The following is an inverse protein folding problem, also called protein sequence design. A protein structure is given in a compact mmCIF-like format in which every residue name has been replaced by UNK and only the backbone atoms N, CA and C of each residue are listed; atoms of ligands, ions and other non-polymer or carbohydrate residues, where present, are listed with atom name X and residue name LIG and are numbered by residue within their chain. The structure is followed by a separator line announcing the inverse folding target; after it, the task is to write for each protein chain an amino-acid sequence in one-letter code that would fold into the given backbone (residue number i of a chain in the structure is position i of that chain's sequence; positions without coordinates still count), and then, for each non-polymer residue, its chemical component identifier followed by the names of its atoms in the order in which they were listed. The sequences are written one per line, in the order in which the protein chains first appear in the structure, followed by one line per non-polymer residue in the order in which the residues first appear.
data_IF_633795608644
#
_entry.id   IF_633795608644
#
_cell.length_a   1.000
_cell.length_b   1.000
_cell.length_c   1.000
_cell.angle_alpha   90.00
_cell.angle_beta   90.00
_cell.angle_gamma   90.00
#
_symmetry.space_group_name_H-M   'P 1'
#
loop_
_entity.id
_entity.type
_entity.pdbx_description
1 polymer ?
#
# COMPACT_ATOMS: atom_id res chain seq x y z
N UNK A 1 57.80 -61.62 -10.32
CA UNK A 1 57.90 -60.32 -9.94
C UNK A 1 57.23 -59.23 -10.28
N UNK A 2 56.50 -59.20 -11.80
CA UNK A 2 56.30 -58.55 -12.71
C UNK A 2 54.52 -58.73 -12.12
N UNK A 3 54.11 -59.67 -11.63
CA UNK A 3 52.92 -59.45 -10.82
C UNK A 3 52.34 -59.17 -10.01
N UNK A 4 53.50 -58.75 -9.00
CA UNK A 4 53.57 -58.72 -7.85
C UNK A 4 53.69 -57.08 -7.85
N UNK A 5 54.19 -56.33 -8.28
CA UNK A 5 54.48 -54.99 -9.34
C UNK A 5 53.52 -54.62 -9.63
N UNK A 6 52.45 -55.51 -10.40
CA UNK A 6 51.56 -54.65 -11.32
C UNK A 6 50.24 -54.70 -10.15
N UNK A 7 50.26 -55.84 -9.04
CA UNK A 7 49.35 -55.85 -7.85
C UNK A 7 49.22 -54.50 -7.16
N UNK A 8 50.75 -54.19 -6.37
CA UNK A 8 50.95 -53.08 -5.79
C UNK A 8 50.60 -52.40 -6.49
N UNK A 9 50.90 -51.79 -7.64
CA UNK A 9 50.82 -50.51 -8.33
C UNK A 9 49.22 -50.72 -8.60
N UNK A 10 48.46 -51.53 -9.18
CA UNK A 10 46.59 -51.30 -8.80
C UNK A 10 46.00 -51.26 -7.55
N UNK A 11 46.59 -51.97 -6.55
CA UNK A 11 46.59 -51.63 -5.28
C UNK A 11 46.34 -49.67 -4.75
N UNK A 12 48.03 -49.06 -5.02
CA UNK A 12 47.58 -48.07 -5.05
C UNK A 12 47.11 -47.35 -6.01
N UNK A 13 46.54 -47.62 -7.05
CA UNK A 13 45.45 -46.93 -7.96
C UNK A 13 44.09 -47.24 -7.14
N UNK A 14 44.05 -48.38 -6.95
CA UNK A 14 42.66 -48.24 -6.08
C UNK A 14 42.86 -47.34 -4.56
N UNK A 15 43.28 -47.15 -4.04
CA UNK A 15 44.04 -46.19 -2.91
C UNK A 15 43.62 -44.96 -3.28
N UNK A 16 44.33 -44.67 -4.15
CA UNK A 16 44.17 -43.03 -4.76
C UNK A 16 42.34 -43.00 -5.41
N UNK A 17 42.48 -43.80 -5.87
CA UNK A 17 40.55 -43.97 -6.41
C UNK A 17 39.44 -43.61 -5.33
N UNK A 18 39.71 -44.05 -4.56
CA UNK A 18 39.23 -44.37 -2.83
C UNK A 18 39.02 -42.57 -2.22
N UNK A 19 40.36 -41.81 -2.36
CA UNK A 19 40.24 -40.69 -1.81
C UNK A 19 39.70 -39.56 -2.66
N UNK A 20 38.70 -40.48 -4.21
CA UNK A 20 37.93 -38.91 -4.89
C UNK A 20 36.79 -39.38 -5.61
N UNK A 21 36.25 -40.44 -5.21
CA UNK A 21 34.60 -41.13 -5.90
C UNK A 21 34.14 -41.87 -4.43
N UNK A 22 32.92 -40.84 -4.81
CA UNK A 22 31.83 -41.50 -3.14
C UNK A 22 31.63 -42.90 -2.94
N UNK A 23 31.85 -43.23 -2.26
CA UNK A 23 32.18 -44.14 -1.29
C UNK A 23 31.03 -45.40 -1.66
N UNK A 24 29.93 -44.85 -1.81
CA UNK A 24 28.67 -46.06 -2.45
C UNK A 24 29.22 -46.89 -3.59
N UNK A 25 29.86 -45.68 -4.25
CA UNK A 25 30.25 -46.64 -6.00
C UNK A 25 31.55 -47.76 -5.54
N UNK A 26 32.31 -47.61 -4.52
CA UNK A 26 33.55 -48.56 -4.23
C UNK A 26 32.65 -49.54 -3.31
N UNK A 27 31.88 -49.30 -2.44
CA UNK A 27 31.94 -50.29 -1.52
C UNK A 27 31.39 -51.90 -1.79
N UNK A 28 30.63 -52.08 -3.27
CA UNK A 28 30.37 -53.19 -3.62
C UNK A 28 32.15 -54.24 -4.10
N UNK A 29 32.84 -53.04 -4.92
CA UNK A 29 34.12 -53.47 -5.42
C UNK A 29 34.66 -53.86 -4.00
N UNK A 30 34.99 -53.35 -2.97
CA UNK A 30 35.37 -53.55 -1.69
C UNK A 30 35.15 -54.61 -1.22
N UNK A 31 33.50 -54.83 -0.83
CA UNK A 31 32.99 -55.91 0.03
C UNK A 31 32.54 -57.22 -0.40
N UNK A 32 32.82 -56.79 -1.62
CA UNK A 32 32.21 -58.32 -2.79
C UNK A 32 33.82 -59.39 -2.74
N UNK A 33 34.33 -58.95 -2.89
CA UNK A 33 36.08 -60.21 -2.77
C UNK A 33 36.11 -60.53 -1.13
N UNK A 34 35.55 -59.87 -0.59
CA UNK A 34 35.73 -59.86 1.03
C UNK A 34 34.94 -61.15 1.09
N UNK A 35 33.51 -61.14 0.80
CA UNK A 35 32.39 -62.42 0.64
C UNK A 35 32.77 -63.38 0.41
N UNK A 36 33.89 -63.55 -0.56
CA UNK A 36 34.50 -64.83 -1.24
C UNK A 36 35.89 -65.59 -1.01
N UNK A 37 36.41 -64.47 0.04
CA UNK A 37 37.86 -64.88 1.28
C UNK A 37 37.16 -65.58 2.51
N UNK A 38 36.81 -67.21 2.09
CA UNK A 38 37.12 -67.90 3.48
C UNK A 38 38.31 -67.67 3.98
N UNK A 39 38.18 -67.18 5.39
CA UNK A 39 39.69 -67.60 6.31
C UNK A 39 39.66 -69.06 6.38
N UNK A 40 40.91 -69.17 6.38
CA UNK A 40 41.44 -70.71 6.55
C UNK A 40 41.51 -70.67 8.23
N UNK A 41 40.88 -71.85 8.71
CA UNK A 41 41.15 -72.45 9.75
C UNK A 41 42.57 -72.78 10.31
N UNK A 42 42.91 -72.68 11.34
CA UNK A 42 44.97 -72.39 11.74
C UNK A 42 44.68 -74.01 11.68
N UNK A 43 44.30 -74.59 12.49
CA UNK A 43 44.40 -76.43 12.31
C UNK A 43 44.41 -77.15 10.68
N UNK A 44 43.84 -76.68 10.11
CA UNK A 44 43.94 -77.10 8.60
C UNK A 44 44.94 -76.44 7.99
N UNK A 45 45.67 -75.46 8.04
CA UNK A 45 47.08 -74.68 7.80
C UNK A 45 47.72 -75.96 8.31
N UNK A 46 48.18 -75.71 9.68
CA UNK A 46 48.57 -76.73 10.89
C UNK A 46 49.14 -77.96 9.74
N UNK A 47 47.82 -78.81 9.31
CA UNK A 47 47.64 -80.32 8.61
C UNK A 47 48.03 -80.12 7.48
N UNK A 48 48.07 -78.99 6.41
CA UNK A 48 48.78 -79.07 5.76
C UNK A 48 49.94 -79.13 5.35
N UNK A 49 50.83 -78.28 6.14
CA UNK A 49 52.07 -77.86 6.83
C UNK A 49 52.64 -79.34 7.32
N UNK A 50 52.25 -80.25 7.74
CA UNK A 50 52.23 -81.43 8.78
C UNK A 50 52.34 -82.34 7.12
N UNK A 51 51.54 -82.22 6.68
CA UNK A 51 51.48 -83.11 5.31
C UNK A 51 52.59 -82.92 4.20
N UNK A 52 52.90 -81.81 4.00
CA UNK A 52 53.95 -81.09 3.14
C UNK A 52 55.50 -81.96 3.68
N UNK A 53 55.78 -81.90 5.07
CA UNK A 53 56.83 -81.87 6.04
C UNK A 53 56.46 -83.13 7.18
N UNK A 54 56.21 -84.60 6.31
CA UNK A 54 56.24 -85.84 7.52
C UNK A 54 56.85 -85.88 8.47
N UNK A 55 58.35 -84.76 8.63
CA UNK A 55 58.99 -84.84 9.67
C UNK A 55 58.41 -83.84 10.51
N UNK A 56 57.60 -83.29 10.69
CA UNK A 56 56.69 -83.00 11.84
C UNK A 56 55.65 -83.80 12.48
N UNK A 57 55.24 -84.83 11.89
CA UNK A 57 54.61 -86.20 12.49
C UNK A 57 53.63 -86.08 13.72
N UNK A 58 52.62 -85.10 13.30
CA UNK A 58 51.39 -84.74 14.26
C UNK A 58 52.25 -83.88 15.25
N UNK A 59 53.33 -82.86 15.48
CA UNK A 59 53.71 -82.36 16.56
C UNK A 59 53.79 -80.86 16.39
N UNK A 60 53.24 -80.48 15.27
CA UNK A 60 52.66 -79.15 14.77
C UNK A 60 51.50 -78.71 15.70
N UNK A 61 50.95 -79.44 15.10
CA UNK A 61 48.83 -79.37 15.93
C UNK A 61 49.41 -79.52 17.48
N UNK A 62 49.89 -80.46 17.90
CA UNK A 62 49.95 -81.34 19.52
C UNK A 62 51.07 -79.64 19.65
N UNK A 63 51.88 -79.16 19.17
CA UNK A 63 52.61 -78.05 19.96
C UNK A 63 51.42 -76.73 19.62
N UNK A 64 51.13 -76.38 19.01
CA UNK A 64 50.13 -75.26 18.85
C UNK A 64 48.89 -75.49 19.96
N UNK A 65 47.93 -76.58 20.07
CA UNK A 65 47.40 -76.97 21.35
C UNK A 65 47.55 -77.13 22.48
N UNK A 66 48.93 -77.60 23.20
CA UNK A 66 49.82 -77.21 23.68
C UNK A 66 50.17 -75.51 24.03
N UNK A 67 50.38 -75.08 23.49
CA UNK A 67 50.80 -73.40 23.26
C UNK A 67 49.57 -72.35 23.71
N UNK A 68 48.30 -72.81 23.57
CA UNK A 68 46.92 -71.94 23.82
C UNK A 68 46.70 -73.01 25.14
N UNK A 69 47.38 -73.73 25.81
CA UNK A 69 46.31 -74.29 26.89
C UNK A 69 45.54 -75.22 26.63
N UNK A 70 45.40 -75.56 25.54
CA UNK A 70 44.00 -76.70 25.78
C UNK A 70 44.22 -78.06 26.17
N UNK A 71 45.35 -78.52 26.75
CA UNK A 71 45.70 -79.52 27.60
C UNK A 71 45.99 -79.16 29.09
N UNK A 72 46.15 -77.81 30.10
CA UNK A 72 45.84 -77.44 31.02
C UNK A 72 45.62 -78.53 32.17
N UNK A 73 44.36 -79.12 32.13
CA UNK A 73 43.91 -80.18 32.77
C UNK A 73 44.68 -81.23 33.43
N UNK A 74 45.88 -81.33 32.11
CA UNK A 74 46.46 -82.80 32.17
C UNK A 74 47.78 -82.70 33.26
N UNK A 75 48.26 -81.34 33.63
CA UNK A 75 49.36 -81.42 34.59
C UNK A 75 50.99 -81.44 33.88
N UNK A 76 51.21 -81.14 32.62
CA UNK A 76 51.96 -81.31 32.28
C UNK A 76 53.52 -80.40 32.70
N UNK A 77 54.63 -80.78 33.08
CA UNK A 77 55.27 -80.06 33.48
C UNK A 77 56.09 -78.79 32.52
N UNK A 78 55.85 -77.60 32.65
CA UNK A 78 56.48 -76.48 31.66
C UNK A 78 57.69 -76.51 30.75
N UNK A 79 58.54 -77.30 31.67
CA UNK A 79 59.77 -77.82 30.85
C UNK A 79 59.40 -79.00 29.37
N UNK A 80 58.53 -79.64 29.65
CA UNK A 80 58.14 -80.73 28.72
C UNK A 80 57.52 -80.35 27.38
N UNK A 81 56.38 -79.12 27.97
CA UNK A 81 55.59 -77.77 27.06
C UNK A 81 56.62 -77.37 26.00
N UNK A 82 57.57 -76.65 27.19
CA UNK A 82 58.84 -75.30 26.71
C UNK A 82 59.66 -76.54 25.74
N UNK A 83 60.02 -78.20 25.75
CA UNK A 83 61.28 -78.64 24.77
C UNK A 83 60.41 -78.98 23.90
N UNK A 84 58.98 -79.57 23.87
CA UNK A 84 58.19 -80.07 22.88
C UNK A 84 57.86 -78.35 21.83
N UNK A 85 57.62 -77.43 22.10
CA UNK A 85 57.66 -76.10 21.35
C UNK A 85 59.23 -75.64 20.42
N UNK A 86 60.43 -75.77 21.81
CA UNK A 86 61.28 -75.79 20.91
C UNK A 86 61.82 -76.65 19.92
N UNK A 87 61.42 -78.16 20.35
CA UNK A 87 62.00 -79.11 19.16
C UNK A 87 61.08 -78.77 18.00
N UNK A 88 59.54 -78.48 17.98
CA UNK A 88 59.05 -77.86 16.80
C UNK A 88 59.20 -76.54 15.98
N UNK A 89 60.10 -75.82 16.80
CA UNK A 89 60.75 -74.69 16.47
C UNK A 89 62.23 -75.05 15.68
N UNK A 90 63.14 -75.51 16.16
CA UNK A 90 64.33 -76.41 15.27
C UNK A 90 63.83 -76.62 14.21
N UNK A 91 62.61 -78.02 14.22
CA UNK A 91 62.25 -78.75 13.20
C UNK A 91 61.67 -77.34 11.72
N UNK A 92 60.88 -76.58 12.41
CA UNK A 92 60.27 -75.64 11.26
C UNK A 92 61.55 -74.76 10.75
N UNK A 93 62.50 -74.08 11.45
CA UNK A 93 63.62 -73.39 11.17
C UNK A 93 64.10 -73.84 10.22
N UNK A 94 64.50 -75.26 9.89
CA UNK A 94 65.09 -76.03 8.88
C UNK A 94 64.08 -76.29 7.78
N UNK A 95 62.89 -75.90 7.69
CA UNK A 95 61.91 -75.97 6.20
C UNK A 95 61.83 -74.78 5.81
N UNK A 96 62.11 -74.33 4.50
CA UNK A 96 61.50 -73.44 3.83
C UNK A 96 60.60 -73.16 3.57
N UNK A 97 59.26 -71.93 4.12
CA UNK A 97 58.39 -71.97 4.37
C UNK A 97 57.35 -72.75 2.83
N UNK A 98 56.75 -73.13 2.31
CA UNK A 98 56.03 -73.53 1.39
C UNK A 98 55.08 -72.41 0.84
N UNK A 99 55.12 -72.15 -0.44
CA UNK A 99 54.20 -71.03 -0.51
C UNK A 99 52.60 -70.94 -0.26
N UNK A 100 51.86 -71.54 1.03
CA UNK A 100 51.00 -71.67 1.20
C UNK A 100 49.59 -71.01 0.86
N UNK A 101 49.83 -69.69 0.52
CA UNK A 101 48.78 -68.85 0.23
C UNK A 101 48.92 -68.74 -1.35
N UNK A 102 48.37 -69.44 -2.15
CA UNK A 102 47.62 -69.50 -3.34
C UNK A 102 46.61 -68.93 -3.73
N UNK A 103 46.41 -67.72 -3.74
CA UNK A 103 45.12 -67.25 -3.97
C UNK A 103 43.73 -67.57 -4.69
N UNK A 104 42.86 -68.01 -4.48
CA UNK A 104 41.91 -68.72 -4.90
C UNK A 104 42.05 -68.04 -7.12
N UNK A 105 41.70 -68.53 -7.71
CA UNK A 105 41.46 -68.66 -9.30
C UNK A 105 40.36 -67.53 -8.99
N UNK A 106 39.39 -68.04 -8.27
CA UNK A 106 37.92 -67.51 -8.33
C UNK A 106 38.25 -65.90 -8.19
N UNK A 107 38.99 -65.65 -6.94
CA UNK A 107 39.48 -64.03 -6.51
C UNK A 107 39.69 -64.09 -7.12
N UNK A 108 40.80 -64.04 -8.27
CA UNK A 108 41.69 -63.25 -9.44
C UNK A 108 40.70 -63.05 -10.12
N UNK A 109 39.67 -63.66 -10.58
CA UNK A 109 38.68 -63.42 -11.57
C UNK A 109 37.76 -62.16 -11.44
N UNK A 110 37.57 -62.41 -9.95
CA UNK A 110 36.18 -61.60 -9.41
C UNK A 110 37.01 -60.13 -9.26
N UNK A 111 38.06 -60.54 -8.75
CA UNK A 111 39.08 -58.71 -8.70
C UNK A 111 39.06 -58.21 -10.33
N UNK A 112 39.20 -58.85 -11.37
CA UNK A 112 39.64 -58.50 -12.78
C UNK A 112 37.43 -58.04 -13.12
N UNK A 113 36.41 -58.60 -12.66
CA UNK A 113 35.28 -58.63 -13.18
C UNK A 113 34.95 -57.24 -12.32
N UNK A 114 35.19 -57.01 -10.68
CA UNK A 114 34.96 -55.69 -10.56
C UNK A 114 35.78 -54.56 -10.71
N UNK A 115 37.13 -54.94 -11.60
CA UNK A 115 37.40 -53.47 -12.49
C UNK A 115 37.27 -53.36 -13.64
N UNK A 116 36.57 -54.76 -14.27
CA UNK A 116 35.86 -54.49 -15.39
C UNK A 116 34.63 -53.76 -15.31
N UNK A 117 33.83 -53.79 -14.76
CA UNK A 117 32.48 -53.06 -14.00
C UNK A 117 32.50 -51.97 -14.18
N UNK A 118 33.48 -51.52 -12.97
CA UNK A 118 34.22 -50.42 -12.89
C UNK A 118 34.56 -49.20 -13.77
N UNK A 119 34.98 -50.08 -14.77
CA UNK A 119 35.75 -49.38 -16.08
C UNK A 119 34.53 -48.92 -17.10
N UNK A 120 33.77 -50.21 -17.00
CA UNK A 120 32.43 -49.97 -17.98
C UNK A 120 32.07 -48.71 -17.24
N UNK A 121 31.47 -48.56 -15.87
CA UNK A 121 30.97 -47.73 -15.46
C UNK A 121 31.34 -46.64 -16.02
N UNK A 122 32.66 -46.09 -15.83
CA UNK A 122 33.59 -44.83 -15.97
C UNK A 122 32.82 -44.50 -17.43
N UNK A 123 33.11 -45.41 -18.07
CA UNK A 123 32.99 -45.20 -19.49
C UNK A 123 31.92 -45.15 -20.41
N UNK A 124 30.81 -45.72 -19.49
CA UNK A 124 29.20 -45.27 -19.92
C UNK A 124 28.44 -44.06 -18.79
N UNK A 125 29.54 -43.52 -17.94
CA UNK A 125 28.79 -42.53 -17.43
C UNK A 125 30.44 -41.44 -17.21
N UNK A 126 30.68 -41.36 -18.42
CA UNK A 126 31.60 -39.90 -18.02
C UNK A 126 31.66 -38.70 -17.47
N UNK A 127 30.49 -38.20 -17.48
CA UNK A 127 29.38 -37.17 -16.85
C UNK A 127 29.85 -36.95 -14.79
N UNK A 128 29.34 -37.87 -14.28
CA UNK A 128 29.50 -38.33 -13.63
C UNK A 128 31.08 -37.86 -12.82
N UNK A 129 31.60 -38.66 -13.44
CA UNK A 129 33.68 -38.27 -13.24
C UNK A 129 33.85 -37.41 -13.51
N UNK A 130 33.05 -36.27 -14.48
CA UNK A 130 33.94 -35.01 -14.78
C UNK A 130 33.33 -33.95 -13.79
N UNK A 131 32.03 -34.43 -13.08
CA UNK A 131 31.50 -33.55 -12.24
C UNK A 131 31.87 -33.93 -10.60
N UNK A 132 32.77 -34.91 -10.61
CA UNK A 132 32.88 -35.10 -9.59
C UNK A 132 34.65 -34.51 -9.13
N UNK A 133 35.22 -34.63 -10.73
CA UNK A 133 36.79 -34.17 -10.72
C UNK A 133 36.64 -32.70 -10.54
N UNK A 134 35.94 -31.91 -10.96
CA UNK A 134 35.41 -30.72 -11.59
C UNK A 134 33.68 -30.20 -11.18
N UNK A 135 33.08 -29.99 -10.03
CA UNK A 135 31.81 -30.06 -9.76
C UNK A 135 31.30 -28.39 -9.99
N UNK A 136 31.88 -28.22 -11.43
CA UNK A 136 31.54 -26.71 -12.03
C UNK A 136 29.97 -26.80 -13.00
N UNK A 137 29.10 -26.06 -12.12
CA UNK A 137 27.55 -25.83 -12.80
C UNK A 137 27.62 -24.62 -13.62
N UNK A 138 27.78 -24.15 -14.56
CA UNK A 138 27.24 -22.61 -14.40
C UNK A 138 25.81 -22.39 -14.53
N UNK A 139 25.86 -21.73 -13.56
CA UNK A 139 24.63 -21.11 -13.34
C UNK A 139 24.10 -19.62 -13.83
N UNK A 140 22.75 -19.20 -14.68
CA UNK A 140 22.25 -18.24 -14.93
C UNK A 140 21.04 -17.81 -14.83
N UNK A 141 21.21 -16.53 -14.13
CA UNK A 141 19.16 -16.48 -13.57
C UNK A 141 18.59 -14.88 -13.91
N UNK A 142 17.66 -15.18 -15.03
CA UNK A 142 17.70 -13.87 -15.63
C UNK A 142 16.02 -13.48 -14.92
N UNK A 143 15.49 -12.58 -14.87
CA UNK A 143 16.50 -11.12 -14.55
C UNK A 143 17.29 -11.73 -13.50
N UNK A 144 18.68 -11.37 -13.41
CA UNK A 144 19.86 -11.34 -12.55
C UNK A 144 19.79 -10.17 -10.92
N UNK A 145 18.55 -9.84 -10.73
CA UNK A 145 18.47 -9.08 -9.56
C UNK A 145 18.13 -7.57 -10.36
N UNK A 146 17.61 -6.56 -9.29
CA UNK A 146 17.15 -5.25 -10.19
C UNK A 146 16.17 -4.53 -9.36
N UNK A 147 15.51 -3.90 -9.53
CA UNK A 147 14.65 -3.19 -8.84
C UNK A 147 13.28 -3.21 -9.32
N UNK A 148 12.21 -3.81 -8.16
CA UNK A 148 11.47 -4.57 -8.79
C UNK A 148 9.95 -3.78 -7.47
N UNK A 149 9.06 -4.30 -7.97
CA UNK A 149 7.63 -3.25 -7.10
C UNK A 149 7.77 -4.29 -6.09
N UNK A 150 6.94 -3.68 -5.31
CA UNK A 150 6.38 -4.35 -3.93
C UNK A 150 4.91 -5.50 -4.36
N UNK A 151 4.77 -6.66 -4.29
CA UNK A 151 3.67 -7.31 -4.42
C UNK A 151 3.52 -8.27 -5.76
N UNK A 152 4.66 -7.78 -6.83
CA UNK A 152 4.65 -8.06 -7.94
C UNK A 152 5.11 -9.28 -8.12
N UNK A 153 4.84 -10.44 -9.06
CA UNK A 153 4.84 -11.54 -9.37
C UNK A 153 6.06 -12.04 -10.09
N UNK A 154 7.00 -12.00 -9.92
CA UNK A 154 8.26 -11.80 -11.00
C UNK A 154 8.95 -12.98 -11.59
N UNK A 155 8.50 -13.86 -12.66
CA UNK A 155 9.16 -14.76 -12.96
C UNK A 155 10.50 -14.99 -13.15
N UNK A 156 11.60 -15.95 -12.97
CA UNK A 156 13.15 -16.13 -13.25
C UNK A 156 13.34 -17.40 -13.81
N UNK A 157 13.62 -17.40 -14.94
CA UNK A 157 14.41 -18.16 -15.75
C UNK A 157 15.84 -18.49 -15.59
N UNK A 158 15.89 -19.73 -14.90
CA UNK A 158 17.26 -20.37 -14.54
C UNK A 158 18.04 -21.72 -15.82
N UNK A 159 19.28 -20.85 -16.69
CA UNK A 159 19.58 -21.62 -17.05
C UNK A 159 20.69 -22.04 -16.75
N UNK A 160 21.60 -23.33 -17.13
CA UNK A 160 22.33 -24.57 -16.10
C UNK A 160 23.27 -25.13 -17.38
N UNK A 161 24.56 -24.76 -17.54
CA UNK A 161 25.39 -25.50 -18.45
C UNK A 161 26.47 -26.19 -17.56
N UNK A 162 26.79 -27.24 -17.76
CA UNK A 162 27.35 -27.98 -17.32
C UNK A 162 27.73 -29.54 -17.64
N UNK A 163 28.89 -30.63 -17.04
CA UNK A 163 28.55 -31.81 -17.43
C UNK A 163 27.87 -32.67 -16.17
N UNK A 164 26.62 -32.40 -15.64
CA UNK A 164 25.71 -32.75 -15.14
C UNK A 164 24.51 -32.04 -14.41
N UNK A 165 23.87 -32.02 -15.60
CA UNK A 165 22.29 -31.20 -15.22
C UNK A 165 21.28 -31.74 -14.09
N UNK A 166 21.36 -31.25 -12.82
CA UNK A 166 20.22 -31.55 -12.46
C UNK A 166 18.69 -31.80 -12.99
N UNK A 167 17.59 -32.35 -12.52
CA UNK A 167 16.32 -32.69 -12.96
C UNK A 167 15.63 -31.00 -11.37
N UNK A 168 16.25 -30.97 -10.62
CA UNK A 168 15.73 -29.92 -9.53
C UNK A 168 16.82 -29.15 -9.09
N UNK A 169 16.02 -27.84 -8.47
CA UNK A 169 16.92 -27.37 -7.53
C UNK A 169 16.17 -26.07 -6.93
N UNK A 170 16.85 -25.50 -6.06
CA UNK A 170 16.04 -24.64 -4.93
C UNK A 170 16.62 -22.93 -5.48
N UNK A 171 15.48 -21.88 -6.27
CA UNK A 171 15.68 -20.61 -5.93
C UNK A 171 15.55 -20.35 -4.66
N UNK A 172 16.35 -19.29 -4.39
CA UNK A 172 15.95 -18.91 -2.47
C UNK A 172 16.38 -17.36 -2.65
N UNK A 173 15.20 -16.56 -2.01
CA UNK A 173 14.56 -15.49 -1.90
C UNK A 173 14.37 -15.19 -0.67
N UNK A 174 15.95 -14.52 0.45
CA UNK A 174 15.73 -13.95 1.64
C UNK A 174 15.54 -15.72 2.49
N UNK A 175 14.49 -15.69 3.35
CA UNK A 175 14.08 -16.79 4.10
C UNK A 175 13.46 -18.27 2.90
N UNK A 176 12.34 -17.83 2.35
CA UNK A 176 11.83 -18.87 1.31
C UNK A 176 12.37 -19.30 -0.02
N UNK A 177 12.66 -20.14 -0.18
CA UNK A 177 13.00 -21.11 -1.07
C UNK A 177 11.84 -21.91 -1.98
N UNK A 178 11.79 -21.95 -3.32
CA UNK A 178 11.31 -22.30 -4.06
C UNK A 178 11.68 -23.74 -4.99
N UNK A 179 11.19 -24.44 -5.23
CA UNK A 179 11.55 -26.38 -5.63
C UNK A 179 11.30 -25.67 -7.28
N UNK A 180 12.64 -25.82 -8.25
CA UNK A 180 12.39 -25.28 -9.30
C UNK A 180 12.58 -26.55 -10.14
N UNK A 181 11.85 -27.33 -11.03
CA UNK A 181 11.97 -28.11 -11.99
C UNK A 181 12.76 -27.90 -12.96
N UNK A 182 13.35 -28.59 -13.64
CA UNK A 182 14.64 -27.85 -14.25
C UNK A 182 14.43 -29.21 -15.76
N UNK A 183 13.89 -28.84 -17.04
CA UNK A 183 13.90 -29.56 -18.32
C UNK A 183 15.20 -28.82 -19.13
N UNK A 184 16.13 -29.99 -19.23
CA UNK A 184 16.90 -29.63 -20.56
C UNK A 184 17.84 -28.51 -20.10
N UNK A 185 18.15 -28.59 -18.89
CA UNK A 185 19.09 -27.29 -18.36
C UNK A 185 18.20 -26.01 -17.75
N UNK A 186 17.35 -25.76 -18.38
CA UNK A 186 15.94 -24.74 -18.27
C UNK A 186 15.37 -25.25 -17.33
N UNK A 187 14.95 -23.81 -16.65
CA UNK A 187 13.86 -24.10 -14.99
C UNK A 187 13.15 -22.44 -14.85
N UNK A 188 11.95 -22.54 -14.45
CA UNK A 188 11.01 -21.77 -14.30
C UNK A 188 10.79 -21.53 -12.87
N UNK A 189 10.60 -20.41 -12.45
CA UNK A 189 10.44 -19.76 -11.02
C UNK A 189 9.95 -18.73 -10.90
N UNK A 190 8.60 -18.82 -10.37
CA UNK A 190 7.94 -17.27 -10.21
C UNK A 190 7.70 -17.07 -8.40
N UNK A 191 8.32 -16.29 -8.05
CA UNK A 191 8.55 -15.57 -6.50
C UNK A 191 7.79 -13.90 -6.92
N UNK A 192 6.91 -13.96 -5.55
CA UNK A 192 6.25 -12.88 -4.99
C UNK A 192 7.15 -11.60 -4.48
N UNK A 193 7.35 -10.60 -4.94
CA UNK A 193 8.69 -9.44 -4.02
C UNK A 193 8.02 -9.04 -3.04
N UNK A 194 8.50 -9.03 -1.46
CA UNK A 194 7.88 -8.61 -0.56
C UNK A 194 8.56 -7.55 -0.32
N UNK A 195 10.00 -7.84 0.55
CA UNK A 195 11.10 -7.11 0.54
C UNK A 195 12.09 -6.89 0.27
N UNK A 196 13.06 -5.96 0.19
CA UNK A 196 14.67 -5.53 0.00
C UNK A 196 15.48 -7.19 0.42
N UNK A 197 16.00 -7.59 -0.68
CA UNK A 197 16.68 -9.10 -0.34
C UNK A 197 17.98 -9.43 -1.14
N UNK A 198 17.65 -10.53 -1.28
CA UNK A 198 19.28 -10.93 -2.58
C UNK A 198 18.49 -12.65 -3.07
N UNK A 199 18.69 -13.07 -4.28
CA UNK A 199 18.26 -13.78 -4.61
C UNK A 199 19.81 -15.02 -5.38
N UNK A 200 19.16 -16.01 -5.33
CA UNK A 200 20.44 -17.15 -5.59
C UNK A 200 20.17 -18.40 -5.88
N UNK A 201 20.54 -18.92 -6.87
CA UNK A 201 20.45 -20.32 -7.14
C UNK A 201 21.08 -21.53 -6.37
N UNK A 202 20.48 -22.48 -5.87
CA UNK A 202 21.35 -23.93 -5.23
C UNK A 202 20.75 -25.19 -6.87
N UNK A 203 21.86 -25.93 -6.91
CA UNK A 203 21.31 -27.50 -7.37
C UNK A 203 23.13 -27.81 -7.31
N UNK A 204 22.69 -29.28 -6.69
CA UNK A 204 23.63 -30.22 -6.46
C UNK A 204 25.13 -29.78 -5.30
N UNK A 205 26.13 -29.28 -5.80
CA UNK A 205 27.21 -28.54 -5.08
C UNK A 205 27.81 -27.12 -5.23
N UNK A 206 26.33 -27.20 -6.25
CA UNK A 206 26.88 -25.33 -6.80
C UNK A 206 25.87 -24.20 -6.45
N UNK A 207 26.72 -23.57 -6.11
CA UNK A 207 25.26 -22.02 -6.20
C UNK A 207 25.75 -20.99 -6.91
N UNK A 208 24.54 -20.11 -7.65
CA UNK A 208 25.03 -19.05 -8.27
C UNK A 208 25.33 -18.00 -8.40
N UNK A 209 25.71 -17.13 -8.65
CA UNK A 209 26.32 -15.73 -7.80
C UNK A 209 24.80 -15.34 -7.18
N UNK A 210 24.90 -14.24 -6.04
CA UNK A 210 23.53 -13.72 -5.17
C UNK A 210 23.89 -12.58 -5.99
N UNK A 211 22.57 -12.13 -6.42
CA UNK A 211 21.57 -11.13 -7.18
C UNK A 211 21.23 -10.05 -5.87
N UNK A 212 20.92 -9.03 -5.92
CA UNK A 212 20.61 -7.94 -4.72
C UNK A 212 18.99 -7.45 -6.00
N UNK A 213 17.78 -7.65 -4.60
CA UNK A 213 16.49 -7.33 -5.26
C UNK A 213 15.92 -6.22 -4.47
N UNK A 214 16.14 -5.10 -5.00
CA UNK A 214 15.75 -3.73 -4.70
C UNK A 214 13.79 -3.41 -4.33
N UNK A 215 13.09 -3.64 -3.40
CA UNK A 215 11.79 -3.08 -3.75
C UNK A 215 11.41 -1.97 -3.82
N UNK A 216 10.74 -1.50 -5.02
CA UNK A 216 9.83 -0.15 -5.08
C UNK A 216 8.92 -0.19 -4.57
N UNK A 217 8.26 0.71 -3.55
CA UNK A 217 6.64 1.05 -3.50
C UNK A 217 6.54 1.40 -4.55
N UNK A 218 4.65 1.32 -4.77
CA UNK A 218 4.18 1.78 -5.83
C UNK A 218 3.19 3.46 -5.22
N UNK A 219 3.63 4.04 -5.64
CA UNK A 219 2.96 5.17 -5.14
C UNK A 219 1.51 4.90 -5.50
N UNK A 220 0.71 5.24 -4.23
CA UNK A 220 -0.79 5.01 -4.11
C UNK A 220 -1.26 6.92 -3.50
N UNK A 221 -1.93 7.35 -3.70
CA UNK A 221 -3.00 8.32 -3.47
C UNK A 221 -4.23 7.48 -2.37
N UNK A 222 -3.87 8.25 -0.91
CA UNK A 222 -4.83 7.30 0.02
C UNK A 222 -5.47 8.60 0.28
N UNK A 223 -5.47 9.37 0.34
CA UNK A 223 -6.35 11.02 0.46
C UNK A 223 -5.72 12.32 0.15
N UNK A 224 -6.85 13.53 -0.51
CA UNK A 224 -6.57 14.91 -0.43
C UNK A 224 -7.08 15.26 0.67
N UNK A 225 -6.81 16.29 1.28
CA UNK A 225 -7.25 17.14 2.62
C UNK A 225 -7.23 18.26 2.08
N UNK A 226 -8.53 18.65 1.93
CA UNK A 226 -8.64 20.28 1.43
C UNK A 226 -9.35 20.98 2.87
N UNK A 227 -8.22 22.41 3.44
CA UNK A 227 -8.60 23.00 4.35
C UNK A 227 -9.24 24.53 3.74
N UNK A 228 -10.52 24.88 3.74
CA UNK A 228 -11.32 26.27 3.48
C UNK A 228 -11.04 27.00 4.72
N UNK A 229 -10.74 28.33 4.07
CA UNK A 229 -10.75 29.73 5.25
C UNK A 229 -11.23 30.37 4.52
N UNK A 230 -12.38 30.45 4.81
CA UNK A 230 -13.53 31.64 4.13
C UNK A 230 -13.09 33.13 4.70
N UNK A 231 -13.22 34.04 3.66
CA UNK A 231 -13.07 35.65 4.30
C UNK A 231 -13.93 36.02 5.44
N UNK A 232 -12.92 36.62 6.33
CA UNK A 232 -13.50 37.42 7.88
C UNK A 232 -14.72 37.90 7.53
N UNK A 233 -15.39 38.64 6.77
CA UNK A 233 -16.96 39.22 6.60
C UNK A 233 -17.98 38.05 6.61
N UNK A 234 -17.78 37.17 6.26
CA UNK A 234 -18.72 35.78 6.52
C UNK A 234 -18.56 35.36 7.47
N UNK A 235 -18.33 36.03 8.78
CA UNK A 235 -18.15 34.60 10.05
C UNK A 235 -18.22 33.72 9.59
N UNK A 236 -17.71 32.69 8.66
CA UNK A 236 -17.95 31.76 8.92
C UNK A 236 -17.06 30.91 9.48
N UNK A 237 -16.69 29.56 10.27
CA UNK A 237 -15.76 29.11 10.55
C UNK A 237 -14.66 28.21 9.44
N UNK A 238 -13.30 27.92 9.51
CA UNK A 238 -12.33 27.25 8.99
C UNK A 238 -13.13 25.66 9.16
N UNK A 239 -12.95 25.00 7.69
CA UNK A 239 -13.39 23.68 7.74
C UNK A 239 -12.54 22.77 6.62
N UNK A 240 -12.68 21.42 7.19
CA UNK A 240 -11.64 20.73 6.18
C UNK A 240 -12.66 19.81 5.79
N UNK A 241 -12.32 19.13 4.45
CA UNK A 241 -13.61 18.06 3.65
C UNK A 241 -12.26 17.28 2.66
N UNK A 242 -12.32 15.94 2.55
CA UNK A 242 -11.86 15.04 1.47
C UNK A 242 -12.75 15.38 -0.03
N UNK A 243 -13.80 15.65 0.00
CA UNK A 243 -14.70 16.13 -0.94
C UNK A 243 -13.83 16.18 -2.52
N UNK A 244 -14.07 15.61 -3.84
CA UNK A 244 -13.63 16.46 -5.18
C UNK A 244 -13.92 17.75 -5.32
N UNK A 245 -15.17 17.78 -5.31
CA UNK A 245 -15.98 19.07 -5.54
C UNK A 245 -16.49 20.20 -4.55
N UNK A 246 -15.51 20.93 -4.43
CA UNK A 246 -15.62 21.97 -2.84
C UNK A 246 -16.47 23.44 -3.37
N UNK A 247 -17.29 23.69 -2.88
CA UNK A 247 -17.84 24.93 -3.08
C UNK A 247 -17.08 26.12 -2.08
N UNK A 248 -16.77 27.47 -2.54
CA UNK A 248 -15.77 28.55 -1.58
C UNK A 248 -16.33 29.33 -2.18
N UNK A 249 -16.02 30.29 -1.09
CA UNK A 249 -16.92 31.92 -1.26
C UNK A 249 -15.59 32.79 -2.01
N UNK A 250 -15.57 33.59 -3.02
CA UNK A 250 -14.52 34.16 -3.72
C UNK A 250 -14.05 34.93 -2.38
N UNK A 251 -12.66 34.71 -2.81
CA UNK A 251 -11.29 35.42 -1.54
C UNK A 251 -11.39 34.66 -0.66
N UNK A 252 -12.03 32.91 -0.22
CA UNK A 252 -11.17 32.02 0.39
C UNK A 252 -10.02 31.59 0.03
N UNK A 253 -9.27 31.39 1.51
CA UNK A 253 -7.79 30.92 1.51
C UNK A 253 -7.58 29.49 1.46
N UNK A 254 -7.27 28.55 0.52
CA UNK A 254 -7.54 27.49 0.14
C UNK A 254 -6.16 26.58 0.48
N UNK A 255 -6.30 25.39 1.20
CA UNK A 255 -4.81 24.74 1.52
C UNK A 255 -5.39 23.60 0.91
N UNK A 256 -4.40 22.83 -0.05
CA UNK A 256 -4.79 21.67 -0.66
C UNK A 256 -3.55 20.53 -0.30
N UNK A 257 -3.79 19.63 0.53
CA UNK A 257 -2.96 18.60 1.03
C UNK A 257 -2.71 16.86 0.32
N UNK A 258 -2.63 16.87 -0.49
CA UNK A 258 -2.40 15.44 -1.05
C UNK A 258 -1.70 14.07 -0.24
N UNK A 259 -2.46 13.13 0.26
CA UNK A 259 -1.55 11.73 0.87
C UNK A 259 -0.97 10.57 0.26
N UNK A 260 0.13 10.76 -0.04
CA UNK A 260 0.41 9.57 -0.73
C UNK A 260 1.52 8.88 -0.12
N UNK A 261 1.26 7.36 -0.40
CA UNK A 261 1.82 6.15 0.10
C UNK A 261 2.84 5.77 -1.27
N UNK A 262 4.28 5.68 -1.34
CA UNK A 262 5.33 6.43 0.65
C UNK A 262 4.93 7.65 0.01
N UNK A 263 5.47 8.63 0.82
CA UNK A 263 5.33 9.82 0.71
C UNK A 263 5.99 10.39 0.15
N UNK A 264 5.78 11.15 -0.87
CA UNK A 264 6.01 11.91 -2.05
C UNK A 264 5.46 13.25 -2.83
N UNK A 265 6.45 13.80 -3.11
CA UNK A 265 6.20 15.06 -3.43
C UNK A 265 5.37 15.05 -4.85
N UNK A 266 4.43 16.27 -4.44
CA UNK A 266 3.27 16.23 -5.52
C UNK A 266 3.40 17.28 -6.57
N UNK A 267 2.55 16.98 -7.80
CA UNK A 267 2.88 18.06 -8.91
C UNK A 267 1.54 18.33 -9.15
N UNK A 268 1.41 19.90 -8.99
CA UNK A 268 -0.26 20.34 -9.11
C UNK A 268 0.03 21.36 -10.24
N UNK A 269 -1.27 20.80 -11.33
CA UNK A 269 -1.35 22.06 -12.43
C UNK A 269 -2.69 22.60 -11.82
N UNK A 270 -3.17 23.88 -12.14
CA UNK A 270 -4.16 24.85 -12.12
C UNK A 270 -4.20 25.58 -12.70
N UNK A 271 -4.81 26.94 -13.76
CA UNK A 271 -5.31 27.73 -14.05
C UNK A 271 -3.36 27.45 -15.49
N UNK A 272 -3.21 26.62 -15.82
CA UNK A 272 -2.07 27.02 -16.65
C UNK A 272 -0.55 26.50 -15.81
N UNK A 273 -0.95 26.79 -15.23
CA UNK A 273 0.18 27.17 -13.83
C UNK A 273 0.69 25.26 -13.37
N UNK A 274 2.21 25.42 -13.61
CA UNK A 274 2.27 24.05 -12.67
C UNK A 274 3.28 24.82 -11.34
N UNK A 275 2.87 23.69 -10.18
CA UNK A 275 3.38 24.02 -8.77
C UNK A 275 3.98 22.37 -8.10
N UNK A 276 5.20 22.15 -8.22
CA UNK A 276 5.63 21.02 -7.49
C UNK A 276 5.95 21.58 -5.52
N UNK A 277 5.15 20.62 -4.69
CA UNK A 277 5.06 20.31 -3.27
C UNK A 277 4.39 19.52 -2.88
N UNK A 278 4.42 19.59 -1.38
CA UNK A 278 3.45 18.99 -0.77
C UNK A 278 1.79 19.33 -0.23
N UNK A 279 1.77 20.76 -0.26
CA UNK A 279 0.40 21.46 -0.21
C UNK A 279 1.04 22.75 -1.19
N UNK A 280 -0.52 22.70 -1.66
CA UNK A 280 -0.86 23.96 -2.92
C UNK A 280 -1.73 25.07 -1.67
N UNK A 281 -0.86 25.85 -1.63
CA UNK A 281 -1.62 27.08 -1.13
C UNK A 281 -2.48 28.15 -2.17
N UNK A 282 -3.79 28.34 -2.05
CA UNK A 282 -4.35 29.63 -3.35
C UNK A 282 -5.37 29.86 -2.99
N UNK A 283 -5.67 31.32 -3.69
CA UNK A 283 -6.78 31.90 -3.37
C UNK A 283 -7.48 31.73 -4.84
N UNK A 284 -8.43 31.67 -5.27
CA UNK A 284 -9.18 31.12 -6.63
C UNK A 284 -10.34 32.26 -6.42
N UNK A 285 -10.25 33.14 -7.46
CA UNK A 285 -11.23 34.21 -8.11
C UNK A 285 -12.61 33.89 -9.20
N UNK A 286 -12.24 32.46 -9.37
CA UNK A 286 -13.26 31.34 -10.49
C UNK A 286 -13.03 30.18 -10.66
N UNK A 287 -14.04 29.50 -10.78
CA UNK A 287 -14.05 28.37 -10.91
C UNK A 287 -12.67 27.44 -11.98
N UNK A 288 -12.56 26.79 -10.69
CA UNK A 288 -10.97 25.91 -11.34
C UNK A 288 -10.73 24.45 -11.04
N UNK A 289 -10.02 23.77 -12.03
CA UNK A 289 -9.75 22.40 -11.85
C UNK A 289 -8.23 22.00 -11.04
N UNK A 290 -8.30 21.94 -10.23
CA UNK A 290 -6.36 21.55 -9.62
C UNK A 290 -5.83 19.92 -10.28
N UNK A 291 -5.26 19.75 -10.77
CA UNK A 291 -5.20 18.27 -11.33
C UNK A 291 -3.47 18.12 -10.52
N UNK A 292 -3.44 17.07 -9.61
CA UNK A 292 -2.87 16.49 -8.84
C UNK A 292 -2.05 15.34 -9.43
N UNK A 293 -0.90 14.99 -9.21
CA UNK A 293 -0.28 13.83 -9.82
C UNK A 293 1.14 13.63 -9.20
N UNK A 294 1.21 12.25 -8.82
CA UNK A 294 2.75 11.82 -7.74
C UNK A 294 2.71 10.38 -8.44
N UNK A 295 4.31 9.72 -8.93
CA UNK A 295 4.83 8.95 -9.23
C UNK A 295 3.74 7.52 -10.43
N UNK A 296 2.84 8.56 -10.71
CA UNK A 296 1.98 7.71 -12.03
C UNK A 296 0.69 7.94 -11.50
N UNK A 297 0.00 8.45 -10.81
CA UNK A 297 -1.24 8.42 -10.21
C UNK A 297 -1.16 10.13 -10.16
N UNK A 298 -2.93 9.81 -11.02
CA UNK A 298 -3.25 11.49 -11.02
C UNK A 298 -4.40 11.38 -10.59
N UNK A 299 -4.82 12.28 -9.82
CA UNK A 299 -6.34 12.68 -9.73
C UNK A 299 -6.45 14.34 -9.48
N UNK A 300 -8.17 14.69 -9.86
CA UNK A 300 -8.41 16.20 -9.92
C UNK A 300 -9.34 16.39 -8.74
N UNK A 301 -9.07 17.61 -8.47
CA UNK A 301 -10.53 18.70 -7.44
C UNK A 301 -10.63 19.99 -8.39
N UNK A 302 -11.94 20.12 -8.10
CA UNK A 302 -13.26 21.32 -8.71
C UNK A 302 -13.33 22.04 -7.35
N UNK A 303 -12.87 23.11 -7.72
CA UNK A 303 -13.17 24.53 -7.31
C UNK A 303 -13.91 25.12 -7.56
N UNK A 304 -14.86 25.55 -6.98
CA UNK A 304 -16.61 25.96 -7.06
C UNK A 304 -16.99 27.45 -6.51
N UNK A 305 -16.46 28.64 -7.14
CA UNK A 305 -16.27 30.08 -6.72
C UNK A 305 -17.53 30.19 -6.61
N UNK A 306 -18.24 30.36 -5.75
CA UNK A 306 -20.02 31.41 -4.71
C UNK A 306 -19.03 32.58 -4.77
N UNK A 307 -19.65 33.38 -5.55
CA UNK A 307 -20.11 35.05 -5.08
C UNK A 307 -20.32 35.36 -4.20
N UNK A 308 -20.49 36.67 -3.68
CA UNK A 308 -21.14 37.08 -2.77
C UNK A 308 -22.18 38.19 -3.05
N UNK A 309 -23.15 37.35 -2.71
CA UNK A 309 -24.58 39.03 -3.48
C UNK A 309 -24.64 40.17 -2.15
N UNK A 310 -25.41 41.07 -3.27
CA UNK A 310 -25.57 42.44 -2.60
C UNK A 310 -26.56 42.24 -2.14
N UNK A 311 -26.74 43.13 -0.96
CA UNK A 311 -28.14 42.80 0.01
C UNK A 311 -29.41 42.93 -0.81
N UNK A 312 -30.79 41.88 -0.25
CA UNK A 312 -31.68 42.35 -0.68
C UNK A 312 -32.91 43.19 -0.07
N UNK A 313 -33.19 44.40 -0.68
CA UNK A 313 -33.79 46.04 0.03
C UNK A 313 -35.13 45.76 -0.98
N UNK A 314 -36.78 45.51 -0.22
CA UNK A 314 -37.85 45.57 -0.43
C UNK A 314 -38.61 46.84 1.15
N UNK A 315 -38.84 47.53 -0.18
CA UNK A 315 -39.96 48.48 0.44
C UNK A 315 -41.68 48.32 0.24
N UNK A 316 -41.92 47.56 1.47
CA UNK A 316 -43.44 47.03 1.15
C UNK A 316 -44.68 47.85 1.77
N UNK A 317 -44.33 49.02 2.35
CA UNK A 317 -45.11 49.71 2.70
C UNK A 317 -44.60 51.23 3.02
N UNK A 318 -45.33 52.58 2.27
CA UNK A 318 -46.40 52.06 1.26
C UNK A 318 -45.86 51.47 0.07
N UNK A 319 -44.89 51.07 -0.48
CA UNK A 319 -44.59 50.32 -1.53
C UNK A 319 -45.09 50.52 -2.55
N UNK A 320 -45.38 52.01 -3.13
CA UNK A 320 -46.24 52.03 -4.31
C UNK A 320 -45.75 54.16 -4.05
N UNK A 321 -45.87 54.98 -5.13
CA UNK A 321 -45.97 55.94 -4.82
C UNK A 321 -47.07 56.57 -4.12
N UNK A 322 -47.05 57.81 -3.76
CA UNK A 322 -48.29 58.03 -2.18
C UNK A 322 -48.48 59.84 -2.68
N UNK A 323 -49.38 60.25 -1.82
CA UNK A 323 -49.26 61.16 -2.02
C UNK A 323 -49.54 61.71 -0.49
N UNK A 324 -49.03 62.66 0.01
CA UNK A 324 -48.42 62.92 1.09
C UNK A 324 -49.90 62.62 2.35
N UNK A 325 -49.54 62.53 3.42
CA UNK A 325 -50.67 62.67 4.21
C UNK A 325 -50.70 63.46 5.20
N UNK A 326 -51.99 64.05 5.54
CA UNK A 326 -52.30 65.23 6.00
C UNK A 326 -51.10 65.16 7.52
N UNK A 327 -50.90 64.16 7.98
CA UNK A 327 -50.00 64.09 9.19
C UNK A 327 -48.35 64.15 9.20
N UNK A 328 -48.36 64.38 7.88
CA UNK A 328 -46.93 64.63 6.80
C UNK A 328 -46.12 63.25 7.57
N UNK A 329 -46.55 62.00 8.31
CA UNK A 329 -45.93 61.23 8.57
C UNK A 329 -46.25 59.79 8.13
N UNK A 330 -45.01 59.06 7.34
CA UNK A 330 -45.17 57.94 6.43
C UNK A 330 -44.15 56.85 7.24
N UNK A 331 -45.30 55.64 7.51
CA UNK A 331 -44.63 54.48 7.83
C UNK A 331 -43.89 53.81 6.82
N UNK A 332 -42.99 53.50 6.93
CA UNK A 332 -41.61 52.93 5.72
C UNK A 332 -41.93 51.40 6.81
N UNK A 333 -42.33 50.53 5.85
CA UNK A 333 -41.96 49.18 5.97
C UNK A 333 -41.00 48.69 4.95
N UNK A 334 -39.94 47.93 5.57
CA UNK A 334 -38.91 47.40 4.97
C UNK A 334 -38.32 46.25 5.38
N UNK A 335 -38.33 45.51 4.36
CA UNK A 335 -37.82 44.43 4.58
C UNK A 335 -36.44 44.27 3.74
N UNK A 336 -35.70 43.40 4.51
CA UNK A 336 -33.92 43.13 3.91
C UNK A 336 -34.04 41.99 4.61
N UNK A 337 -32.46 41.33 3.45
CA UNK A 337 -31.84 40.11 3.38
C UNK A 337 -30.69 39.81 2.99
N UNK A 338 -29.84 39.45 3.00
CA UNK A 338 -28.51 39.22 2.76
C UNK A 338 -28.12 37.60 3.00
N UNK A 339 -27.30 37.55 2.45
CA UNK A 339 -26.56 35.77 2.62
C UNK A 339 -25.47 35.66 3.83
N UNK A 340 -25.01 36.99 4.47
CA UNK A 340 -24.27 36.55 5.78
C UNK A 340 -24.76 37.85 6.61
N UNK A 341 -24.52 39.01 6.74
CA UNK A 341 -25.18 39.72 7.69
C UNK A 341 -24.64 41.62 7.22
N UNK A 342 -26.32 42.14 7.45
CA UNK A 342 -26.50 43.77 6.81
C UNK A 342 -25.77 44.41 8.19
N UNK A 343 -25.09 45.10 8.08
CA UNK A 343 -24.16 45.72 9.16
C UNK A 343 -25.25 47.53 9.42
N UNK A 344 -25.76 48.18 8.16
CA UNK A 344 -26.40 49.42 8.49
C UNK A 344 -27.49 49.39 7.13
N UNK A 345 -28.38 49.90 7.78
CA UNK A 345 -29.79 50.34 6.69
C UNK A 345 -29.56 52.26 6.72
N UNK A 346 -29.38 52.58 5.47
CA UNK A 346 -29.54 54.53 5.51
C UNK A 346 -30.85 54.82 4.25
N UNK A 347 -32.26 55.49 4.57
CA UNK A 347 -33.12 56.09 4.06
C UNK A 347 -32.42 57.87 3.38
N UNK A 348 -32.17 56.90 1.82
CA UNK A 348 -31.31 57.97 1.13
C UNK A 348 -33.24 58.73 0.95
N UNK A 349 -32.89 60.35 0.69
CA UNK A 349 -34.01 61.21 0.32
C UNK A 349 -33.98 62.42 -0.96
N UNK A 350 -34.40 63.11 -1.82
CA UNK A 350 -34.14 63.88 -2.91
C UNK A 350 -35.56 64.77 -2.51
N UNK A 351 -35.48 65.83 -2.33
CA UNK A 351 -36.04 67.13 -2.40
C UNK A 351 -35.72 68.14 -3.40
N UNK A 352 -36.45 68.38 -4.43
CA UNK A 352 -35.64 69.25 -5.12
C UNK A 352 -34.17 69.41 -5.25
N UNK A 353 -33.27 69.49 -5.29
CA UNK A 353 -31.74 69.56 -5.50
C UNK A 353 -30.73 68.97 -4.34
N UNK A 354 -31.63 69.13 -3.26
CA UNK A 354 -30.72 68.20 -1.80
C UNK A 354 -31.23 66.78 -1.56
N UNK A 355 -30.31 66.18 -1.59
CA UNK A 355 -29.56 64.75 -1.22
C UNK A 355 -29.62 64.68 0.22
N UNK A 356 -30.46 63.94 1.09
CA UNK A 356 -29.98 63.51 2.19
C UNK A 356 -30.22 62.47 2.83
N UNK A 357 -29.35 61.82 3.24
CA UNK A 357 -29.21 60.18 3.61
C UNK A 357 -29.61 60.55 5.37
N UNK A 358 -30.37 59.65 5.91
CA UNK A 358 -30.47 59.62 7.19
C UNK A 358 -30.57 57.70 7.22
N UNK A 359 -29.81 57.64 8.44
CA UNK A 359 -29.23 56.28 9.25
C UNK A 359 -30.51 55.82 10.04
N UNK A 360 -31.02 54.55 9.37
CA UNK A 360 -32.24 53.79 10.09
C UNK A 360 -31.88 52.80 11.30
N UNK A 361 -32.29 52.77 12.58
CA UNK A 361 -32.06 51.95 13.76
C UNK A 361 -31.78 50.90 13.32
N UNK A 362 -30.47 50.02 13.08
CA UNK A 362 -30.83 48.57 12.75
C UNK A 362 -30.18 47.77 13.09
N UNK A 363 -29.67 46.45 14.11
CA UNK A 363 -29.55 45.87 14.78
C UNK A 363 -28.53 44.70 13.68
N UNK A 364 -27.08 44.46 13.59
CA UNK A 364 -26.78 43.60 12.36
C UNK A 364 -27.44 42.20 12.78
N UNK A 365 -27.83 42.11 11.51
CA UNK A 365 -28.56 40.83 11.24
C UNK A 365 -28.30 40.27 9.50
N UNK A 366 -28.73 38.85 9.54
CA UNK A 366 -28.96 38.38 8.12
C UNK A 366 -30.02 38.72 7.29
N UNK A 367 -31.58 38.91 8.30
CA UNK A 367 -32.73 39.32 7.68
C UNK A 367 -33.34 40.34 8.78
N UNK A 368 -33.78 40.96 8.40
CA UNK A 368 -34.91 42.12 8.94
C UNK A 368 -35.95 42.76 8.49
N UNK A 369 -36.87 42.85 9.57
CA UNK A 369 -37.92 43.75 9.04
C UNK A 369 -37.90 44.87 10.07
N UNK A 370 -38.05 46.09 8.90
CA UNK A 370 -37.96 47.85 9.94
C UNK A 370 -39.56 48.16 9.53
N UNK A 371 -39.99 48.68 10.78
CA UNK A 371 -40.95 49.50 10.61
C UNK A 371 -40.47 50.70 10.90
N UNK A 372 -40.01 52.69 9.98
CA UNK A 372 -39.38 53.55 10.38
C UNK A 372 -40.68 54.16 10.29
N UNK A 373 -41.48 54.81 11.16
CA UNK A 373 -42.25 56.01 11.23
C UNK A 373 -41.28 57.28 10.71
N UNK A 374 -42.08 57.82 9.22
CA UNK A 374 -41.04 58.99 8.92
C UNK A 374 -41.55 60.64 8.90
N UNK A 375 -41.38 61.27 9.98
CA UNK A 375 -41.71 62.37 10.22
C UNK A 375 -41.37 63.41 9.10
N UNK A 376 -41.86 63.90 8.23
CA UNK A 376 -41.57 64.73 6.86
C UNK A 376 -42.24 66.58 7.33
N UNK A 377 -42.53 66.57 8.53
CA UNK A 377 -42.65 68.11 8.74
C UNK A 377 -41.54 69.02 9.28
N UNK A 378 -40.39 68.45 9.29
CA UNK A 378 -39.18 69.37 9.45
C UNK A 378 -38.64 69.67 8.61
N UNK A 379 -39.05 69.04 6.92
CA UNK A 379 -38.54 69.05 5.92
C UNK A 379 -38.69 70.53 5.09
N UNK A 380 -39.53 71.60 5.69
CA UNK A 380 -39.96 72.76 4.85
C UNK A 380 -40.30 72.58 3.35
N UNK A 381 -41.25 70.96 3.49
CA UNK A 381 -42.00 70.99 2.19
C UNK A 381 -42.78 71.99 1.24
N UNK A 382 -42.96 72.61 0.06
CA UNK A 382 -44.40 73.47 0.12
C UNK A 382 -45.35 72.49 -1.06
N UNK A 383 -46.39 72.69 -0.91
CA UNK A 383 -47.67 72.34 -1.75
C UNK A 383 -46.91 72.25 -3.19
N UNK A 384 -47.04 71.49 -4.17
CA UNK A 384 -46.18 70.98 -5.30
C UNK A 384 -45.06 70.35 -5.27
N UNK A 385 -44.85 70.06 -3.86
CA UNK A 385 -43.07 68.98 -4.31
C UNK A 385 -43.27 68.13 -4.11
N UNK A 386 -42.26 67.41 -4.47
CA UNK A 386 -42.11 65.98 -5.02
C UNK A 386 -40.67 65.23 -4.03
N UNK A 387 -41.10 64.12 -3.51
CA UNK A 387 -39.71 64.05 -2.93
C UNK A 387 -39.80 62.21 -3.41
N UNK A 388 -38.09 62.23 -3.76
CA UNK A 388 -37.90 60.79 -4.23
C UNK A 388 -37.13 60.28 -3.33
N UNK A 389 -37.57 59.12 -2.52
CA UNK A 389 -36.99 58.34 -1.84
C UNK A 389 -36.37 57.16 -2.06
N UNK A 390 -35.54 56.20 -1.37
CA UNK A 390 -35.10 54.55 -1.66
C UNK A 390 -33.77 54.39 -0.46
N UNK A 391 -33.93 53.17 -0.32
CA UNK A 391 -33.10 52.79 0.98
C UNK A 391 -32.48 51.84 0.39
N UNK A 392 -31.07 51.94 1.40
CA UNK A 392 -30.03 50.80 1.07
C UNK A 392 -29.44 50.62 2.06
N UNK A 393 -29.25 49.12 2.06
CA UNK A 393 -28.84 47.92 2.84
C UNK A 393 -27.16 48.09 2.86
N UNK A 394 -25.82 48.42 3.81
CA UNK A 394 -25.19 47.86 3.44
C UNK A 394 -24.66 46.67 4.52
N UNK A 395 -23.96 45.78 3.52
CA UNK A 395 -22.76 44.57 4.02
C UNK A 395 -21.54 44.84 4.32
N UNK A 396 -20.98 44.02 4.18
CA UNK A 396 -19.06 44.17 5.39
C UNK A 396 -18.22 44.96 3.92
N UNK A 397 -18.78 44.88 2.26
CA UNK A 397 -18.13 44.54 1.45
C UNK A 397 -18.95 45.52 -0.13
N UNK A 398 -20.47 45.22 -0.01
CA UNK A 398 -21.48 45.44 -0.88
C UNK A 398 -22.74 46.23 -0.84
N UNK A 399 -23.54 46.73 -1.39
CA UNK A 399 -24.41 47.88 -1.39
C UNK A 399 -25.42 47.32 -1.99
N UNK A 400 -26.82 47.14 -0.79
CA UNK A 400 -28.17 46.68 -2.05
C UNK A 400 -28.92 48.00 -1.83
N UNK A 401 -30.19 47.82 -2.70
CA UNK A 401 -30.73 49.54 -3.22
C UNK A 401 -31.99 49.12 -3.43
N UNK A 402 -33.12 49.65 -2.75
CA UNK A 402 -34.51 49.35 -3.08
C UNK A 402 -35.11 50.03 -4.24
N UNK A 403 -36.10 50.23 -4.88
CA UNK A 403 -36.96 50.65 -5.92
C UNK A 403 -36.99 52.30 -5.13
N UNK A 404 -36.79 53.17 -6.40
CA UNK A 404 -37.29 54.78 -5.67
C UNK A 404 -38.97 54.79 -5.90
N UNK A 405 -39.11 55.24 -5.02
CA UNK A 405 -40.63 55.76 -4.72
C UNK A 405 -40.33 57.21 -4.44
N UNK A 406 -42.07 57.75 -4.73
CA UNK A 406 -42.28 59.03 -4.58
C UNK A 406 -43.15 59.61 -3.47
N UNK A 407 -43.37 60.90 -2.99
CA UNK A 407 -43.99 61.39 -2.37
C UNK A 407 -44.56 61.95 -2.88
N UNK A 408 -45.77 62.58 -2.98
CA UNK A 408 -45.93 64.03 -3.98
C UNK A 408 -46.80 64.74 -2.73
N UNK A 409 -46.23 66.08 -2.46
CA UNK A 409 -47.14 67.29 -1.37
C UNK A 409 -48.29 67.48 -2.19
N UNK A 410 -49.77 67.29 -2.01
CA UNK A 410 -50.92 68.04 -3.06
C UNK A 410 -50.45 69.13 -2.98
N UNK A 411 -51.07 70.11 -3.68
CA UNK A 411 -51.41 71.27 -4.28
C UNK A 411 -52.22 71.37 -3.34
N UNK A 412 -52.64 73.27 -3.19
CA UNK A 412 -53.41 73.98 -2.17
C UNK A 412 -55.12 73.36 -2.55
N UNK A 413 -54.88 73.89 -3.64
CA UNK A 413 -56.20 73.45 -4.28
C UNK A 413 -56.59 71.77 -4.57
N UNK A 414 -56.18 70.50 -4.35
CA UNK A 414 -56.11 69.75 -4.30
C UNK A 414 -56.78 69.12 -3.02
N UNK A 415 -55.97 70.14 -2.10
CA UNK A 415 -56.15 69.95 -0.48
C UNK A 415 -57.16 70.38 -0.37
N UNK A 416 -57.72 71.83 -1.04
CA UNK A 416 -59.09 72.25 -0.98
C UNK A 416 -60.03 70.94 -1.50
N UNK A 417 -59.83 70.99 -2.88
CA UNK A 417 -61.04 70.08 -3.27
C UNK A 417 -61.53 68.35 -2.35
N UNK A 418 -59.81 67.99 -1.83
CA UNK A 418 -60.24 67.13 -0.55
C UNK A 418 -60.91 67.28 0.23
N UNK A 419 -60.52 68.30 0.99
CA UNK A 419 -61.80 68.82 2.33
C UNK A 419 -62.90 69.24 1.56
N UNK A 420 -63.43 69.84 0.99
CA UNK A 420 -64.64 69.72 0.43
C UNK A 420 -65.58 68.55 0.14
N UNK A 421 -64.75 67.40 -1.10
CA UNK A 421 -65.32 66.27 -0.93
C UNK A 421 -66.11 65.02 -0.08
N UNK A 422 -64.90 65.63 1.40
CA UNK A 422 -64.53 64.92 2.44
C UNK A 422 -65.93 65.32 3.46
N UNK A 423 -66.40 66.65 3.47
CA UNK A 423 -67.24 67.61 3.69
C UNK A 423 -68.63 67.35 3.46
N UNK A 424 -68.47 66.91 1.95
CA UNK A 424 -69.86 66.55 1.32
C UNK A 424 -70.38 65.20 1.85
N UNK A 425 -69.42 63.82 1.41
CA UNK A 425 -69.52 62.95 2.06
C UNK A 425 -70.10 62.78 3.76
N UNK A 426 -69.25 63.57 4.20
CA UNK A 426 -69.92 63.41 5.91
C UNK A 426 -71.42 64.23 5.73
N UNK A 427 -71.43 64.93 5.14
CA UNK A 427 -72.93 65.74 5.32
C UNK A 427 -74.18 64.73 4.56
N UNK A 428 -73.72 63.99 3.59
CA UNK A 428 -74.78 62.79 3.10
C UNK A 428 -74.51 61.95 3.72
N UNK A 429 -73.57 61.21 4.50
CA UNK A 429 -73.88 60.12 5.42
C UNK A 429 -74.41 60.58 6.93
N UNK A 430 -74.37 61.99 7.35
CA UNK A 430 -74.97 62.40 8.39
C UNK A 430 -76.67 62.75 8.17
N UNK A 431 -77.02 62.97 7.06
CA UNK A 431 -78.17 63.24 6.64
C UNK A 431 -78.78 61.79 6.25
N UNK A 432 -78.36 60.36 5.85
CA UNK A 432 -78.48 59.34 6.13
C UNK A 432 -79.06 59.01 7.09
N UNK A 433 -77.91 59.12 8.20
CA UNK A 433 -78.13 58.20 9.22
C UNK A 433 -79.43 58.89 10.25
N UNK A 434 -79.66 60.07 9.83
CA UNK A 434 -80.64 61.24 10.98
C UNK A 434 -81.79 60.46 10.44
N UNK A 435 -81.82 60.50 9.08
CA UNK A 435 -83.09 59.24 8.52
C UNK A 435 -83.37 58.30 9.24
N UNK A 436 -82.56 57.36 8.79
CA UNK A 436 -82.57 56.27 9.39
C UNK A 436 -83.31 56.29 11.25
N UNK A 437 -82.69 56.96 11.70
CA UNK A 437 -82.83 57.80 12.95
C UNK A 437 -83.91 58.06 13.51
N UNK A 438 -84.81 58.42 12.61
CA UNK A 438 -86.29 59.15 12.65
C UNK A 438 -87.29 58.14 12.26
N UNK A 439 -86.65 57.30 11.67
CA UNK A 439 -87.63 55.50 10.85
C UNK A 439 -87.41 54.84 12.06
N UNK A 440 -86.78 54.24 12.73
CA UNK A 440 -86.56 53.52 14.20
C UNK A 440 -87.66 54.08 15.09
N UNK A 441 -86.97 55.55 15.61
CA UNK A 441 -88.22 56.42 16.34
C UNK A 441 -89.34 55.97 15.87
N UNK A 442 -89.82 56.44 14.70
CA UNK A 442 -91.44 56.34 14.34
C UNK A 442 -91.68 54.57 14.51
N UNK A 443 -91.07 53.33 14.08
CA UNK A 443 -91.25 52.28 14.58
C UNK A 443 -91.26 52.06 16.11
N UNK A 444 -90.50 52.66 16.51
CA UNK A 444 -90.47 52.66 18.07
C UNK A 444 -91.78 53.06 18.78
N UNK A 445 -92.48 53.82 18.10
CA UNK A 445 -93.59 55.10 18.95
C UNK A 445 -94.75 53.87 18.37
N UNK A 446 -94.75 53.31 17.36
CA UNK A 446 -96.32 52.38 16.94
C UNK A 446 -95.89 51.16 17.62
N UNK A 447 -94.65 50.22 17.96
CA UNK A 447 -94.50 49.49 18.87
C UNK A 447 -95.24 49.74 20.43
N UNK A 448 -95.33 51.34 20.96
CA UNK A 448 -95.92 51.27 22.33
C UNK A 448 -97.25 51.57 22.36
N UNK A 449 -97.38 51.73 20.71
CA UNK A 449 -99.31 52.20 20.52
C UNK A 449 -100.09 51.11 20.68
N UNK A 450 -99.35 49.46 20.52
CA UNK A 450 -99.79 48.43 20.24
C UNK A 450 -100.23 47.49 21.21
N UNK A 451 -99.07 48.57 22.42
CA UNK A 451 -99.37 47.47 23.98
C UNK A 451 -99.60 48.63 25.03
#
# INVERSE_FOLDING_TARGET
MLFIEASILSAALMITSILFIPYYLLLPTLIVPLFFIKIPNLKEIGRKIEAICPELAGRLIIGYELSIGRFERERYSQELIQAVIEDVEKILTRVHPPSLFRIPVLVRYSFFATLSLFTAFLIFFPEYLRYNLKPTLNIQIVPPGGRFYQDSLITFQISLDGPLIPHQGWLHYQSRSVLVRIEDGRGEASIKMVRDGEIYFTALRSRSSTYPVEIRLRTRLDSIITKVSPPGYTGLSQFKTKDRSIPIIKGSAISIQPFFTPDTIADFYYLSRYLRGRILRLRPDSDQVVKIQAGGVSDSIHLIVLEDLSPAVIVFAPGQDISLPRSMEVDLGIRISDDFRIRRVELGYQIRDRKVRIQIPFHPAPEGTLLYPWDLTQLGLLPGDTIAYQVFAYDDIQRGESRVFRIFFPTLAQIYEQVSAEERYLKEVVSVLSKEAEVTWREAEEVKEEF
#
